data_IF_461022909868
#
_entry.id   IF_461022909868
#
_cell.length_a   1.000
_cell.length_b   1.000
_cell.length_c   1.000
_cell.angle_alpha   90.00
_cell.angle_beta   90.00
_cell.angle_gamma   90.00
#
_symmetry.space_group_name_H-M   'P 1'
#
loop_
_entity.id
_entity.type
_entity.pdbx_description
1 polymer ?
#
# COMPACT_ATOMS: atom_id res chain seq x y z
N UNK A 1 -22.65 -16.31 -5.83
CA UNK A 1 -22.43 -15.59 -6.12
C UNK A 1 -20.53 -15.05 -5.60
N UNK A 2 -19.30 -15.65 -6.24
CA UNK A 2 -17.78 -15.70 -5.79
C UNK A 2 -17.68 -13.86 -5.54
N UNK A 3 -17.44 -13.33 -4.90
CA UNK A 3 -16.62 -12.03 -4.63
C UNK A 3 -15.72 -12.42 -5.12
N UNK A 4 -15.01 -11.99 -5.95
CA UNK A 4 -13.28 -12.25 -6.15
C UNK A 4 -12.75 -10.77 -5.38
N UNK A 5 -12.50 -11.01 -4.50
CA UNK A 5 -11.65 -10.25 -3.93
C UNK A 5 -10.37 -10.19 -4.63
N UNK A 6 -9.61 -8.89 -4.54
CA UNK A 6 -8.17 -8.91 -5.38
C UNK A 6 -7.77 -7.31 -5.91
N UNK A 7 -7.03 -6.95 -5.82
CA UNK A 7 -6.41 -5.75 -6.19
C UNK A 7 -4.51 -5.51 -5.47
N UNK A 8 -4.24 -4.78 -6.57
CA UNK A 8 -2.94 -3.86 -6.28
C UNK A 8 -3.51 -2.34 -5.94
N UNK A 9 -2.77 -1.81 -5.10
CA UNK A 9 -2.70 0.02 -5.20
C UNK A 9 -1.32 0.44 -4.86
N UNK A 10 -0.91 1.28 -5.03
CA UNK A 10 0.15 2.46 -4.58
C UNK A 10 -0.30 3.75 -3.96
N UNK A 11 -0.05 3.90 -2.95
CA UNK A 11 -0.53 5.21 -1.99
C UNK A 11 1.49 5.58 -2.09
N UNK A 12 0.83 6.90 -2.84
CA UNK A 12 2.68 7.76 -2.72
C UNK A 12 1.75 9.68 -2.00
N UNK A 13 3.08 9.83 -1.45
CA UNK A 13 3.04 11.42 -1.10
C UNK A 13 2.75 12.40 -2.34
N UNK A 14 2.52 13.25 -1.90
CA UNK A 14 2.09 14.37 -3.76
C UNK A 14 3.11 15.03 -3.60
N UNK A 15 4.15 15.00 -2.93
CA UNK A 15 5.42 15.67 -3.81
C UNK A 15 6.39 14.64 -4.55
N UNK A 16 5.79 13.55 -4.84
CA UNK A 16 6.11 12.79 -5.42
C UNK A 16 5.70 12.45 -6.69
N UNK A 17 6.06 12.94 -8.12
CA UNK A 17 5.67 12.67 -9.66
C UNK A 17 5.68 11.42 -10.14
N UNK A 18 4.64 11.09 -10.25
CA UNK A 18 3.85 9.64 -10.61
C UNK A 18 3.42 9.67 -12.13
N UNK A 19 4.02 8.89 -13.01
CA UNK A 19 3.59 8.28 -14.50
C UNK A 19 3.38 6.94 -14.46
N UNK A 20 2.17 6.53 -14.47
CA UNK A 20 1.33 5.37 -14.91
C UNK A 20 1.90 4.64 -16.76
N UNK A 21 2.18 3.39 -16.63
CA UNK A 21 2.39 2.67 -17.77
C UNK A 21 1.49 2.04 -18.23
N UNK A 22 0.62 1.74 -19.50
CA UNK A 22 -0.48 0.94 -19.82
C UNK A 22 0.15 -0.26 -20.16
N UNK A 23 -0.30 -1.47 -19.77
CA UNK A 23 0.07 -2.61 -20.20
C UNK A 23 -1.50 -3.58 -20.49
N UNK A 24 -1.50 -4.52 -21.52
CA UNK A 24 -2.07 -5.27 -21.82
C UNK A 24 -2.91 -6.32 -20.31
N UNK A 25 -3.77 -6.54 -20.44
CA UNK A 25 -4.41 -7.45 -19.14
C UNK A 25 -3.57 -8.44 -18.99
N UNK A 26 -2.89 -9.05 -17.81
CA UNK A 26 -2.64 -10.38 -17.23
C UNK A 26 -3.84 -11.01 -16.55
N UNK A 27 -3.42 -12.47 -16.94
CA UNK A 27 -4.19 -12.98 -16.46
C UNK A 27 -3.79 -13.99 -15.59
N UNK A 28 -3.08 -14.17 -15.17
CA UNK A 28 -2.19 -14.94 -14.23
C UNK A 28 -1.60 -14.32 -12.56
N UNK A 29 -1.71 -12.74 -12.57
CA UNK A 29 -1.43 -11.60 -12.05
C UNK A 29 -1.79 -10.17 -12.11
N UNK A 30 -2.25 -9.41 -11.28
CA UNK A 30 -2.60 -7.89 -11.50
C UNK A 30 -1.52 -7.34 -11.42
N UNK A 31 -1.12 -5.89 -11.88
CA UNK A 31 0.14 -5.06 -12.45
C UNK A 31 -0.40 -3.83 -12.50
N UNK A 32 0.66 -3.05 -11.19
CA UNK A 32 0.45 -1.36 -11.52
C UNK A 32 1.85 -1.49 -12.11
N UNK A 33 2.21 -0.69 -13.53
CA UNK A 33 3.83 -0.07 -13.29
C UNK A 33 3.45 1.54 -13.33
N UNK A 34 4.37 1.83 -12.87
CA UNK A 34 4.48 3.15 -13.27
C UNK A 34 6.30 4.11 -12.77
N UNK A 35 6.28 5.10 -12.85
CA UNK A 35 7.08 5.57 -12.86
C UNK A 35 7.50 6.57 -11.70
N UNK A 36 8.47 6.81 -10.73
CA UNK A 36 8.19 7.76 -9.92
C UNK A 36 9.50 7.93 -10.28
N UNK A 37 9.79 9.39 -9.90
CA UNK A 37 10.31 10.61 -10.42
C UNK A 37 11.26 11.60 -8.75
N UNK A 38 11.95 10.76 -8.12
CA UNK A 38 12.80 11.10 -7.00
C UNK A 38 14.21 11.82 -7.16
N UNK A 39 13.84 13.26 -7.80
CA UNK A 39 15.10 14.21 -8.23
C UNK A 39 16.95 13.61 -6.83
N UNK A 40 17.64 13.07 -7.76
CA UNK A 40 18.03 13.11 -9.08
C UNK A 40 17.44 11.52 -9.67
N UNK A 41 16.65 11.19 -9.55
CA UNK A 41 16.78 9.72 -9.64
C UNK A 41 15.21 9.21 -10.05
N UNK A 42 15.15 8.36 -11.06
CA UNK A 42 13.67 8.02 -11.68
C UNK A 42 13.57 5.98 -11.09
N UNK A 43 12.86 5.87 -10.47
CA UNK A 43 12.91 4.83 -10.11
C UNK A 43 11.20 4.04 -11.24
N UNK A 44 11.42 2.90 -11.75
CA UNK A 44 10.14 1.73 -12.39
C UNK A 44 9.77 1.07 -11.32
N UNK A 45 8.30 1.65 -10.60
CA UNK A 45 7.96 0.43 -9.61
C UNK A 45 6.63 -0.11 -10.20
N UNK A 46 7.22 -1.54 -10.08
CA UNK A 46 6.19 -2.48 -10.45
C UNK A 46 5.37 -2.78 -9.31
N UNK A 47 4.29 -3.36 -8.95
CA UNK A 47 3.82 -3.84 -8.14
C UNK A 47 2.51 -5.06 -8.50
N UNK A 48 3.12 -5.87 -8.19
CA UNK A 48 3.01 -7.13 -8.65
C UNK A 48 1.78 -7.80 -7.38
N UNK A 49 0.45 -8.60 -7.60
CA UNK A 49 -0.31 -9.38 -7.49
C UNK A 49 -1.00 -10.69 -8.24
N UNK A 50 0.12 -11.89 -8.03
CA UNK A 50 -0.37 -12.90 -8.24
C UNK A 50 -1.44 -13.89 -7.41
N UNK A 51 -2.69 -13.69 -7.79
CA UNK A 51 -3.39 -14.79 -7.11
C UNK A 51 -2.82 -16.32 -6.65
N UNK A 52 -3.31 -16.97 -5.49
CA UNK A 52 -2.56 -18.22 -5.47
C UNK A 52 -2.99 -19.13 -6.01
N UNK A 53 -4.46 -18.63 -6.43
CA UNK A 53 -5.18 -19.92 -7.77
C UNK A 53 -4.85 -20.13 -9.56
N UNK A 54 -3.81 -19.46 -9.81
CA UNK A 54 -3.33 -19.08 -11.09
C UNK A 54 -2.49 -20.00 -11.22
N UNK A 55 -2.42 -20.24 -12.65
CA UNK A 55 -1.69 -21.08 -13.16
C UNK A 55 -0.11 -20.81 -13.19
N UNK A 56 0.66 -21.75 -12.50
CA UNK A 56 2.01 -21.32 -12.47
C UNK A 56 2.67 -21.58 -14.19
N UNK A 57 2.98 -22.29 -15.00
CA UNK A 57 2.92 -21.83 -16.45
C UNK A 57 2.47 -20.97 -17.10
N UNK A 58 1.31 -20.57 -16.75
CA UNK A 58 0.76 -18.85 -17.50
C UNK A 58 1.56 -17.81 -16.91
N UNK A 59 1.48 -18.01 -15.33
CA UNK A 59 2.29 -17.19 -14.49
C UNK A 59 4.18 -16.83 -15.33
N UNK A 60 4.30 -18.12 -15.32
CA UNK A 60 5.90 -17.56 -15.89
C UNK A 60 5.98 -17.29 -17.08
N UNK A 61 5.05 -17.55 -18.22
CA UNK A 61 5.28 -17.23 -19.90
C UNK A 61 4.94 -15.48 -19.64
N UNK A 62 3.48 -15.16 -19.12
CA UNK A 62 3.36 -13.73 -19.28
C UNK A 62 4.41 -13.14 -18.13
N UNK A 63 4.52 -13.65 -17.03
CA UNK A 63 5.77 -12.49 -15.99
C UNK A 63 6.92 -12.31 -17.16
N UNK A 64 7.61 -13.63 -17.94
CA UNK A 64 9.00 -13.28 -18.67
C UNK A 64 8.43 -12.12 -19.42
N UNK A 65 7.70 -12.69 -20.39
CA UNK A 65 7.22 -11.42 -21.38
C UNK A 65 7.40 -9.65 -20.70
N UNK A 66 6.43 -9.78 -19.55
CA UNK A 66 7.11 -8.35 -18.64
C UNK A 66 8.43 -8.76 -18.18
N UNK A 67 9.34 -8.84 -17.93
CA UNK A 67 10.72 -8.96 -17.90
C UNK A 67 11.01 -8.37 -19.19
N UNK A 68 10.93 -8.85 -20.09
CA UNK A 68 11.94 -8.48 -21.30
C UNK A 68 11.76 -7.16 -21.76
N UNK A 69 9.95 -6.69 -21.48
CA UNK A 69 9.63 -5.59 -22.06
C UNK A 69 10.22 -4.32 -21.08
N UNK A 70 10.54 -5.06 -19.77
CA UNK A 70 11.29 -3.82 -18.98
C UNK A 70 12.73 -3.96 -18.96
N UNK A 71 13.33 -4.69 -19.35
CA UNK A 71 14.41 -4.71 -19.41
C UNK A 71 15.58 -4.22 -19.93
N UNK A 72 15.13 -2.88 -20.91
CA UNK A 72 15.89 -2.36 -21.62
C UNK A 72 15.31 -0.81 -20.49
N UNK A 73 14.89 -0.43 -19.53
CA UNK A 73 14.43 0.64 -19.28
C UNK A 73 15.59 1.41 -18.24
N UNK A 74 16.15 2.59 -18.58
CA UNK A 74 16.90 3.01 -18.30
C UNK A 74 16.74 3.57 -16.56
N UNK A 75 15.54 3.33 -15.99
CA UNK A 75 14.82 3.79 -14.90
C UNK A 75 15.58 2.58 -13.54
N UNK A 76 15.70 3.14 -12.38
CA UNK A 76 16.14 1.88 -11.47
C UNK A 76 14.86 1.35 -11.21
N UNK A 77 15.12 -0.30 -11.18
CA UNK A 77 14.15 -1.03 -11.50
C UNK A 77 13.99 -1.40 -9.68
N UNK A 78 12.48 -1.06 -9.59
CA UNK A 78 11.63 -1.76 -8.32
C UNK A 78 10.81 -3.05 -8.48
N UNK A 79 10.49 -4.06 -8.30
CA UNK A 79 9.85 -5.14 -8.59
C UNK A 79 8.88 -5.30 -7.18
N UNK A 80 7.96 -5.17 -6.75
CA UNK A 80 7.20 -5.56 -5.37
C UNK A 80 6.18 -6.40 -5.29
N UNK A 81 5.45 -7.21 -4.58
CA UNK A 81 4.34 -7.77 -4.53
C UNK A 81 3.98 -9.00 -3.69
N UNK A 82 2.75 -9.66 -3.91
CA UNK A 82 2.75 -10.99 -3.25
C UNK A 82 2.37 -11.61 -4.59
N UNK A 83 3.31 -13.04 -4.55
CA UNK A 83 3.67 -13.49 -5.74
C UNK A 83 2.88 -14.93 -5.40
N UNK A 84 2.32 -15.27 -4.33
CA UNK A 84 1.56 -16.33 -3.57
C UNK A 84 2.50 -17.66 -4.36
N UNK A 85 3.99 -17.61 -4.07
CA UNK A 85 4.74 -18.49 -4.35
C UNK A 85 5.62 -19.02 -3.34
N UNK A 86 5.79 -19.33 -2.36
CA UNK A 86 6.46 -20.42 -1.14
C UNK A 86 7.53 -20.31 -1.16
N UNK A 87 8.44 -19.50 -0.86
CA UNK A 87 10.07 -19.40 -1.13
C UNK A 87 10.37 -19.88 0.62
N UNK A 88 10.73 -20.90 0.71
CA UNK A 88 11.73 -21.86 2.22
C UNK A 88 12.97 -22.18 1.50
N UNK A 89 13.31 -22.92 2.66
CA UNK A 89 14.62 -23.42 2.73
C UNK A 89 14.83 -24.53 1.31
N UNK A 90 14.18 -25.10 1.16
CA UNK A 90 13.38 -25.84 -0.34
C UNK A 90 12.79 -25.08 -1.29
N UNK A 91 12.64 -24.05 -2.34
CA UNK A 91 11.34 -23.88 -2.70
C UNK A 91 10.47 -24.76 -3.69
N UNK A 92 9.73 -24.70 -3.97
CA UNK A 92 9.09 -25.60 -4.58
C UNK A 92 9.54 -25.51 -6.33
N UNK A 93 9.14 -26.17 -7.43
CA UNK A 93 9.51 -25.83 -8.60
C UNK A 93 9.33 -24.86 -9.55
N UNK A 94 8.19 -24.12 -9.07
CA UNK A 94 7.65 -23.06 -9.51
C UNK A 94 8.45 -21.17 -8.69
N UNK A 95 8.57 -21.82 -7.87
CA UNK A 95 9.27 -20.87 -6.91
C UNK A 95 10.80 -20.49 -7.37
N UNK A 96 11.31 -21.75 -7.93
CA UNK A 96 13.07 -22.06 -7.94
C UNK A 96 12.71 -21.15 -9.79
N UNK A 97 12.00 -21.77 -10.34
CA UNK A 97 11.66 -21.31 -11.64
C UNK A 97 11.97 -19.55 -11.80
N UNK A 98 10.58 -18.77 -10.97
CA UNK A 98 10.73 -17.74 -10.70
C UNK A 98 12.16 -16.82 -10.50
N UNK A 99 12.69 -17.36 -9.35
CA UNK A 99 14.06 -16.65 -8.88
C UNK A 99 14.89 -16.93 -10.04
N UNK A 100 15.51 -18.22 -10.60
CA UNK A 100 15.98 -18.81 -11.68
C UNK A 100 15.68 -17.21 -13.07
N UNK A 101 14.47 -16.80 -13.65
CA UNK A 101 13.90 -16.30 -14.06
C UNK A 101 14.62 -15.38 -14.09
N UNK A 102 14.45 -14.57 -12.93
CA UNK A 102 14.93 -13.29 -12.46
C UNK A 102 15.80 -13.16 -12.18
N UNK A 103 16.46 -13.68 -12.02
CA UNK A 103 18.48 -14.09 -11.88
C UNK A 103 18.91 -13.98 -13.25
N UNK A 104 17.87 -14.29 -14.21
CA UNK A 104 18.36 -14.89 -15.86
C UNK A 104 18.30 -12.92 -16.44
N UNK A 105 17.70 -12.54 -16.08
CA UNK A 105 17.28 -10.88 -16.24
C UNK A 105 18.09 -9.89 -15.50
N UNK A 106 19.32 -10.10 -14.58
CA UNK A 106 19.79 -9.98 -13.45
C UNK A 106 19.45 -9.01 -12.27
N UNK A 107 18.07 -9.39 -12.17
CA UNK A 107 17.49 -9.34 -10.68
C UNK A 107 17.78 -9.56 -9.48
N UNK A 108 17.77 -9.23 -8.69
CA UNK A 108 17.63 -9.98 -7.12
C UNK A 108 16.82 -10.05 -6.15
N UNK A 109 16.38 -11.06 -5.66
CA UNK A 109 15.76 -10.93 -4.54
C UNK A 109 16.26 -10.93 -3.49
N UNK A 110 15.25 -9.73 -2.14
CA UNK A 110 16.33 -9.14 -1.46
C UNK A 110 15.01 -9.34 0.04
N UNK A 111 14.26 -9.68 0.08
CA UNK A 111 13.23 -10.68 1.10
C UNK A 111 13.85 -11.68 1.90
N UNK A 112 14.73 -11.93 3.34
CA UNK A 112 15.27 -12.41 3.73
C UNK A 112 14.59 -14.00 4.71
N UNK A 113 13.34 -12.86 5.30
CA UNK A 113 12.47 -13.51 6.22
C UNK A 113 10.95 -13.34 5.71
N UNK A 114 10.41 -14.56 6.72
CA UNK A 114 9.05 -15.17 6.64
C UNK A 114 8.13 -13.55 6.28
N UNK A 115 6.87 -13.33 5.27
CA UNK A 115 6.44 -12.70 5.05
C UNK A 115 4.82 -13.07 5.71
N UNK A 116 5.14 -14.24 5.97
CA UNK A 116 3.30 -14.83 6.13
C UNK A 116 3.78 -15.73 6.98
N UNK A 117 2.42 -15.76 8.28
CA UNK A 117 2.58 -16.69 9.69
C UNK A 117 3.01 -17.97 9.33
N UNK A 118 2.74 -18.88 8.11
CA UNK A 118 2.83 -19.97 8.11
C UNK A 118 4.67 -20.22 7.77
N UNK A 119 5.31 -19.12 8.21
CA UNK A 119 6.77 -19.21 7.81
C UNK A 119 7.16 -19.40 6.59
N UNK A 120 6.37 -18.99 5.23
CA UNK A 120 7.37 -18.69 4.21
C UNK A 120 7.24 -17.15 3.70
N UNK A 121 8.28 -16.83 2.79
CA UNK A 121 8.27 -15.58 2.06
C UNK A 121 7.52 -15.42 1.10
N UNK A 122 6.01 -14.82 0.72
CA UNK A 122 5.41 -15.11 -0.50
C UNK A 122 5.52 -13.88 -1.24
N UNK A 123 5.72 -12.29 0.19
CA UNK A 123 5.82 -11.05 -0.18
C UNK A 123 7.05 -10.82 -1.23
N UNK A 124 7.47 -10.76 -2.05
CA UNK A 124 8.83 -10.56 -2.84
C UNK A 124 9.11 -9.00 -2.98
N UNK A 125 10.72 -8.47 -3.26
CA UNK A 125 11.06 -7.54 -3.66
C UNK A 125 12.31 -8.07 -4.47
N UNK A 126 12.26 -7.40 -5.87
CA UNK A 126 13.40 -7.52 -6.61
C UNK A 126 13.98 -6.19 -7.30
N UNK A 127 15.46 -5.99 -7.57
CA UNK A 127 15.77 -4.63 -7.65
C UNK A 127 16.83 -5.34 -8.56
N UNK A 128 17.53 -4.55 -9.61
CA UNK A 128 18.68 -5.17 -10.66
C UNK A 128 19.63 -4.67 -9.65
N UNK A 129 20.78 -6.00 -9.86
CA UNK A 129 21.97 -5.87 -9.38
C UNK A 129 22.94 -5.41 -9.38
N UNK A 130 22.95 -4.64 -10.69
CA UNK A 130 23.67 -3.12 -10.80
C UNK A 130 22.85 -1.73 -10.52
N UNK A 131 21.62 -1.96 -9.59
CA UNK A 131 21.42 -0.69 -8.65
C UNK A 131 21.39 -0.48 -7.79
N UNK A 132 22.37 0.46 -7.51
CA UNK A 132 22.70 1.11 -5.95
C UNK A 132 21.34 1.75 -5.74
N UNK A 133 20.29 0.76 -5.22
CA UNK A 133 18.58 1.73 -4.99
C UNK A 133 18.64 1.31 -3.98
N UNK A 134 18.58 0.01 -3.49
CA UNK A 134 18.11 -0.13 -2.29
C UNK A 134 19.23 -0.55 -0.70
N UNK A 135 19.14 0.11 -0.08
CA UNK A 135 19.75 0.50 1.63
C UNK A 135 19.90 -0.97 2.13
N UNK A 136 18.32 -1.41 2.19
CA UNK A 136 18.12 -2.21 3.29
C UNK A 136 16.83 -3.11 3.11
N UNK A 137 16.21 -4.14 3.18
CA UNK A 137 14.98 -4.57 3.55
C UNK A 137 14.73 -5.41 4.65
N UNK A 138 13.43 -5.24 5.33
CA UNK A 138 12.99 -5.20 6.63
C UNK A 138 11.79 -5.97 6.99
N UNK A 139 11.06 -7.10 7.64
CA UNK A 139 10.04 -7.88 7.55
C UNK A 139 9.41 -6.88 8.87
N UNK A 140 8.55 -6.42 8.84
CA UNK A 140 7.75 -5.84 10.06
C UNK A 140 7.02 -6.69 10.75
N UNK A 141 6.54 -7.24 12.04
CA UNK A 141 5.23 -7.33 12.92
C UNK A 141 3.86 -6.59 12.73
N UNK A 142 2.61 -7.45 12.31
CA UNK A 142 1.84 -6.83 12.24
C UNK A 142 0.42 -7.66 12.88
N UNK A 143 -0.97 -7.41 12.88
CA UNK A 143 -1.65 -7.86 12.86
C UNK A 143 -2.34 -8.66 11.96
N UNK A 144 -2.09 -9.24 10.79
CA UNK A 144 -2.24 -9.80 9.86
C UNK A 144 -1.19 -11.40 9.53
N UNK A 145 -2.14 -12.29 8.96
CA UNK A 145 -1.50 -13.30 8.14
C UNK A 145 -0.01 -12.62 7.47
N UNK A 146 -0.03 -11.95 6.79
CA UNK A 146 1.01 -11.60 5.99
C UNK A 146 1.44 -10.01 7.13
N UNK A 147 2.96 -10.28 6.52
CA UNK A 147 3.96 -8.94 7.63
C UNK A 147 4.58 -8.43 6.51
N UNK A 148 3.91 -6.56 6.44
CA UNK A 148 4.73 -5.79 5.79
C UNK A 148 6.26 -5.94 5.44
N UNK A 149 6.85 -5.74 4.03
CA UNK A 149 7.91 -5.83 3.77
C UNK A 149 8.33 -4.05 3.74
N UNK A 150 9.20 -3.45 4.65
CA UNK A 150 9.69 -2.20 4.57
C UNK A 150 11.21 -2.45 3.50
N UNK A 151 11.15 -1.63 2.37
CA UNK A 151 12.06 -1.42 2.04
C UNK A 151 12.80 0.17 1.74
N UNK A 152 13.90 0.33 2.51
CA UNK A 152 14.49 1.03 2.41
C UNK A 152 15.62 1.97 1.25
N UNK A 153 15.35 3.45 0.74
CA UNK A 153 15.88 3.15 -0.58
C UNK A 153 17.03 4.45 -0.44
N UNK A 154 17.84 4.22 -1.58
CA UNK A 154 18.90 4.96 -1.32
C UNK A 154 19.27 6.05 -2.25
N UNK A 155 17.68 6.99 -2.04
CA UNK A 155 17.44 8.71 -2.90
C UNK A 155 17.17 9.39 -1.50
N UNK A 156 17.22 10.77 -1.72
CA UNK A 156 16.83 11.85 -1.08
C UNK A 156 15.49 12.23 -1.05
N UNK A 157 14.29 12.05 -0.33
CA UNK A 157 13.40 12.29 -0.47
C UNK A 157 12.89 13.25 -0.64
N UNK A 158 12.06 14.12 -1.25
CA UNK A 158 11.26 15.25 -2.02
C UNK A 158 11.17 16.35 -0.34
N UNK A 159 11.80 17.15 -0.40
CA UNK A 159 11.28 18.32 0.83
C UNK A 159 9.53 18.47 0.78
N UNK A 160 9.31 18.04 1.70
CA UNK A 160 7.74 18.26 2.13
C UNK A 160 7.62 19.61 2.49
N UNK A 161 7.32 20.58 1.51
CA UNK A 161 6.85 21.90 2.04
C UNK A 161 5.90 22.08 3.74
N UNK A 162 6.85 22.61 4.06
CA UNK A 162 5.39 22.90 5.48
C UNK A 162 3.97 23.14 5.24
N UNK A 163 3.25 22.22 5.08
CA UNK A 163 1.66 22.31 4.96
C UNK A 163 1.23 22.35 6.01
N UNK A 164 -0.17 23.39 6.38
CA UNK A 164 -0.67 23.45 7.57
C UNK A 164 -1.37 22.24 7.71
N UNK A 165 -1.21 21.55 9.15
CA UNK A 165 -1.91 20.83 9.67
C UNK A 165 -3.31 20.88 10.24
N UNK A 166 -4.15 20.50 10.24
CA UNK A 166 -5.32 20.48 10.75
C UNK A 166 -6.20 19.40 11.75
N UNK A 167 -6.18 19.52 12.97
CA UNK A 167 -6.59 18.85 13.94
C UNK A 167 -7.74 19.22 14.78
N UNK A 168 -8.04 18.39 15.69
CA UNK A 168 -8.87 18.87 16.93
C UNK A 168 -8.16 17.66 17.69
N UNK A 169 -8.68 19.12 19.03
CA UNK A 169 -8.38 18.68 20.21
C UNK A 169 -8.46 17.55 21.29
N UNK A 170 -9.20 16.20 20.50
CA UNK A 170 -10.00 16.14 21.32
C UNK A 170 -9.72 15.37 22.89
N UNK A 171 -8.49 15.33 22.67
CA UNK A 171 -8.43 14.94 24.42
C UNK A 171 -8.11 16.29 25.38
N UNK A 172 -8.55 17.37 25.10
CA UNK A 172 -8.80 18.60 26.00
C UNK A 172 -10.65 18.54 25.82
N UNK A 173 -11.11 18.05 25.35
CA UNK A 173 -13.10 17.95 25.47
C UNK A 173 -13.38 17.69 27.20
N UNK A 174 -13.72 18.59 27.64
CA UNK A 174 -14.35 18.38 28.88
C UNK A 174 -15.44 17.37 28.84
N UNK A 175 -15.61 16.49 29.64
CA UNK A 175 -16.31 15.31 29.36
C UNK A 175 -17.94 15.76 29.65
N UNK A 176 -17.68 16.63 30.82
CA UNK A 176 -19.23 16.73 31.81
C UNK A 176 -19.78 17.66 30.86
N UNK A 177 -19.33 18.84 30.27
CA UNK A 177 -20.11 19.57 29.50
C UNK A 177 -20.14 19.19 28.03
N UNK A 178 -19.71 18.10 27.68
CA UNK A 178 -19.60 17.63 26.10
C UNK A 178 -21.10 16.70 26.47
N UNK A 179 -21.08 15.74 27.67
CA UNK A 179 -22.45 14.77 27.74
C UNK A 179 -23.68 15.91 28.06
N UNK A 180 -23.28 16.79 29.04
CA UNK A 180 -24.65 17.80 29.07
C UNK A 180 -25.06 18.28 27.79
N UNK A 181 -24.38 18.25 26.67
CA UNK A 181 -24.76 18.95 25.76
C UNK A 181 -25.56 18.21 24.39
N UNK A 182 -24.71 17.02 24.72
CA UNK A 182 -25.30 15.61 24.14
C UNK A 182 -26.74 15.87 24.82
N UNK A 183 -27.34 15.43 25.65
CA UNK A 183 -28.78 15.33 26.74
C UNK A 183 -29.41 16.29 25.67
N UNK A 184 -29.31 17.28 25.51
CA UNK A 184 -29.71 18.28 24.90
C UNK A 184 -30.15 18.16 23.44
N UNK A 185 -29.09 17.28 22.58
CA UNK A 185 -29.76 17.19 21.06
C UNK A 185 -30.80 16.95 20.98
N UNK A 186 -31.89 17.26 19.90
CA UNK A 186 -32.58 16.57 18.91
C UNK A 186 -32.91 15.71 19.03
N UNK A 187 -31.66 15.16 18.93
CA UNK A 187 -31.70 13.79 18.96
C UNK A 187 -32.39 12.69 20.12
N UNK A 188 -32.19 13.71 20.78
CA UNK A 188 -32.41 13.18 22.52
C UNK A 188 -33.77 13.86 23.33
N UNK A 189 -34.21 15.15 22.55
CA UNK A 189 -34.79 15.62 23.48
C UNK A 189 -36.52 15.84 22.72
N UNK A 190 -36.37 15.90 21.52
CA UNK A 190 -37.12 15.64 20.47
C UNK A 190 -37.20 14.82 18.96
N UNK A 191 -36.78 13.37 19.11
CA UNK A 191 -36.61 12.66 18.55
C UNK A 191 -37.97 12.74 16.60
N UNK A 192 -37.40 12.47 15.51
CA UNK A 192 -37.86 12.61 13.88
C UNK A 192 -38.43 11.39 14.43
N UNK A 193 -39.61 11.03 13.83
CA UNK A 193 -40.18 9.64 13.48
C UNK A 193 -39.95 9.45 12.19
N UNK A 194 -39.57 9.96 11.27
CA UNK A 194 -38.71 10.00 9.96
C UNK A 194 -37.15 9.65 9.69
N UNK A 195 -36.98 8.31 9.47
CA UNK A 195 -35.55 7.70 9.56
C UNK A 195 -35.07 8.65 9.10
N UNK A 196 -34.87 9.46 8.10
CA UNK A 196 -34.05 10.28 7.01
C UNK A 196 -33.46 11.47 7.95
N UNK A 197 -34.78 12.37 8.86
CA UNK A 197 -34.79 12.93 9.49
C UNK A 197 -34.38 12.53 10.39
N UNK A 198 -34.18 11.76 11.17
CA UNK A 198 -33.47 10.84 12.41
C UNK A 198 -32.03 10.99 12.51
N UNK A 199 -31.57 10.38 11.51
CA UNK A 199 -30.32 10.32 10.93
C UNK A 199 -29.47 11.50 10.35
N UNK A 200 -30.49 12.84 10.33
CA UNK A 200 -29.83 14.13 9.71
C UNK A 200 -29.88 14.66 11.32
N UNK A 201 -30.97 14.42 12.35
CA UNK A 201 -30.44 14.95 13.92
C UNK A 201 -29.03 14.25 14.27
N UNK A 202 -28.78 13.04 13.72
CA UNK A 202 -27.70 12.47 14.83
C UNK A 202 -26.42 13.16 13.74
N UNK A 203 -26.19 13.09 12.69
CA UNK A 203 -24.90 13.28 12.00
C UNK A 203 -24.89 15.10 12.19
N UNK A 204 -25.91 16.23 12.40
CA UNK A 204 -25.55 17.19 12.51
C UNK A 204 -25.29 17.58 13.78
N UNK A 205 -26.56 17.13 14.59
CA UNK A 205 -26.13 16.77 16.08
C UNK A 205 -24.55 16.92 16.66
N UNK A 206 -24.27 14.99 16.28
CA UNK A 206 -22.61 15.39 17.05
C UNK A 206 -21.75 16.13 16.31
N UNK A 207 -22.00 16.60 14.77
CA UNK A 207 -21.04 17.65 14.61
C UNK A 207 -20.85 18.28 14.78
N UNK A 208 -21.75 19.16 15.00
CA UNK A 208 -22.04 20.73 16.46
C UNK A 208 -21.70 20.39 17.16
N UNK A 209 -22.01 19.23 18.00
CA UNK A 209 -20.86 19.55 19.59
C UNK A 209 -19.47 18.79 19.36
N UNK A 210 -18.84 18.00 18.49
CA UNK A 210 -17.72 18.22 18.08
C UNK A 210 -17.42 18.97 17.96
N UNK A 211 -17.97 20.35 17.00
CA UNK A 211 -17.22 21.91 16.40
C UNK A 211 -17.04 22.53 17.55
N UNK A 212 -18.13 22.52 18.65
CA UNK A 212 -17.82 23.32 19.72
C UNK A 212 -17.22 23.01 21.02
N UNK A 213 -17.09 21.58 20.99
CA UNK A 213 -16.05 21.23 21.92
C UNK A 213 -14.38 20.68 21.50
N UNK A 214 -14.37 20.63 20.39
CA UNK A 214 -13.35 20.30 19.77
C UNK A 214 -12.85 20.84 18.38
N UNK A 215 -12.62 22.01 17.96
CA UNK A 215 -12.94 23.33 16.71
C UNK A 215 -11.59 22.75 16.34
N UNK A 216 -11.78 22.32 14.71
CA UNK A 216 -10.56 22.69 13.90
C UNK A 216 -9.67 23.31 13.98
N UNK A 217 -8.04 23.02 14.67
CA UNK A 217 -7.03 23.90 14.87
C UNK A 217 -6.04 23.62 13.47
N UNK A 218 -5.57 24.80 12.79
CA UNK A 218 -4.50 24.61 12.07
C UNK A 218 -3.50 25.14 12.56
N UNK A 219 -2.44 24.18 12.25
CA UNK A 219 -0.93 24.51 13.08
C UNK A 219 0.03 24.63 11.22
N UNK A 220 0.59 25.79 11.32
CA UNK A 220 1.86 25.64 10.02
C UNK A 220 2.77 24.79 10.86
N UNK A 221 3.32 23.81 10.47
CA UNK A 221 4.87 22.88 10.83
C UNK A 221 6.22 23.67 10.02
#
# INVERSE_FOLDING_TARGET
MIVSGGGVAVIFKSTISVRRHSHPTFNSFELIDCSLSLRPIAIRLLVVYRPPASSNSVFRDEFSSLLEQIALTNEKLLIVGDFNLSIRDQPDDAAQRLLDSTEAFGLSQLVTSATHEGGSILDLVFTRSSDDLVRGTSVLGFFSDHRPVLVSLSCRSPRFPSMPISFRRLRDIDPEAFVHDIERLNLITDPSDALDCLVAQYNDGLRSLIDKHAPVVTKNV
#
